data_IF_301759989196
#
_entry.id   IF_301759989196
#
_cell.length_a   1.000
_cell.length_b   1.000
_cell.length_c   1.000
_cell.angle_alpha   90.00
_cell.angle_beta   90.00
_cell.angle_gamma   90.00
#
_symmetry.space_group_name_H-M   'P 1'
#
loop_
_entity.id
_entity.type
_entity.pdbx_description
1 polymer ?
#
# COMPACT_ATOMS: atom_id res chain seq x y z
N UNK A 1 -3.54 3.75 -56.67
CA UNK A 1 -4.38 3.61 -55.48
C UNK A 1 -3.70 2.64 -54.70
N UNK A 2 -3.59 3.22 -53.18
CA UNK A 2 -2.62 2.44 -51.98
C UNK A 2 -3.78 1.62 -51.89
N UNK A 3 -3.69 0.58 -51.23
CA UNK A 3 -5.12 -0.26 -50.97
C UNK A 3 -5.58 0.54 -49.52
N UNK A 4 -6.72 0.23 -49.41
CA UNK A 4 -7.82 1.32 -48.01
C UNK A 4 -7.40 -0.42 -47.29
N UNK A 5 -6.30 0.72 -46.03
CA UNK A 5 -5.99 -0.28 -44.81
C UNK A 5 -7.66 -0.17 -44.35
N UNK A 6 -8.39 -1.26 -43.97
CA UNK A 6 -9.21 -1.33 -43.42
C UNK A 6 -8.69 -1.39 -41.92
N UNK A 7 -8.81 -0.17 -41.01
CA UNK A 7 -8.37 -0.29 -39.49
C UNK A 7 -9.50 -1.51 -39.33
N UNK A 8 -8.27 -2.73 -38.25
CA UNK A 8 -8.83 -3.99 -37.74
C UNK A 8 -10.20 -3.67 -36.64
N UNK A 9 -10.89 -3.98 -36.37
CA UNK A 9 -11.43 -3.04 -35.16
C UNK A 9 -10.67 -3.17 -33.66
N UNK A 10 -10.58 -1.90 -33.14
CA UNK A 10 -9.18 -1.99 -32.34
C UNK A 10 -9.91 -2.69 -31.63
N UNK A 11 -8.39 -3.38 -31.58
CA UNK A 11 -7.87 -4.52 -30.77
C UNK A 11 -7.87 -4.46 -28.96
N UNK A 12 -8.46 -5.08 -28.45
CA UNK A 12 -8.53 -4.87 -26.59
C UNK A 12 -7.05 -4.65 -26.65
N UNK A 13 -6.96 -3.55 -25.87
CA UNK A 13 -5.33 -3.49 -24.89
C UNK A 13 -5.65 -3.65 -23.57
N UNK A 14 -4.53 -4.44 -22.80
CA UNK A 14 -4.79 -4.60 -21.49
C UNK A 14 -4.50 -3.71 -20.95
N UNK A 15 -4.42 -2.96 -19.64
CA UNK A 15 -3.78 -2.16 -18.98
C UNK A 15 -2.19 -2.47 -18.42
N UNK A 16 -1.65 -1.67 -18.46
CA UNK A 16 0.17 -1.78 -17.90
C UNK A 16 0.16 -0.74 -17.07
N UNK A 17 0.81 -1.22 -15.53
CA UNK A 17 1.07 -0.81 -14.78
C UNK A 17 2.59 0.30 -15.21
N UNK A 18 2.51 1.70 -14.44
CA UNK A 18 3.65 2.39 -14.82
C UNK A 18 4.35 1.85 -13.71
N UNK A 19 5.87 2.42 -14.09
CA UNK A 19 6.99 1.93 -12.74
C UNK A 19 6.22 2.66 -11.87
N UNK A 20 6.82 2.24 -10.38
CA UNK A 20 6.58 3.02 -8.92
C UNK A 20 7.46 4.45 -9.06
N UNK A 21 6.05 5.24 -8.31
CA UNK A 21 6.61 6.34 -8.27
C UNK A 21 7.55 6.11 -7.39
N UNK A 22 8.22 7.75 -6.91
CA UNK A 22 9.15 7.43 -5.05
C UNK A 22 8.36 7.50 -4.59
N UNK A 23 8.97 6.91 -3.01
CA UNK A 23 8.26 6.98 -1.62
C UNK A 23 8.21 8.37 -1.78
N UNK A 24 7.35 8.79 -0.67
CA UNK A 24 7.19 9.88 -0.06
C UNK A 24 7.94 9.99 1.04
N UNK A 25 8.57 11.29 1.89
CA UNK A 25 9.18 11.45 2.86
C UNK A 25 8.43 10.67 3.23
N UNK A 26 9.34 9.91 4.72
CA UNK A 26 8.43 9.55 5.77
C UNK A 26 7.89 10.43 7.33
N UNK A 27 6.80 9.54 7.44
CA UNK A 27 6.15 10.91 8.56
C UNK A 27 6.53 11.06 9.58
N UNK A 28 7.19 10.68 10.34
CA UNK A 28 8.22 10.68 11.53
C UNK A 28 9.94 10.32 11.08
N UNK A 29 10.71 11.31 12.08
CA UNK A 29 12.08 10.97 11.68
C UNK A 29 12.75 10.14 12.62
N UNK A 30 11.91 9.92 13.45
CA UNK A 30 12.47 8.30 14.29
C UNK A 30 11.66 7.99 15.06
N UNK A 31 11.24 6.79 15.56
CA UNK A 31 10.49 5.97 16.79
C UNK A 31 9.67 5.07 15.70
N UNK A 32 9.71 4.75 14.55
CA UNK A 32 9.16 4.47 13.43
C UNK A 32 7.54 5.15 12.50
N UNK A 33 8.18 5.46 11.17
CA UNK A 33 6.97 5.91 10.59
C UNK A 33 6.49 5.16 9.76
N UNK A 34 5.67 5.73 8.42
CA UNK A 34 5.03 5.34 7.22
C UNK A 34 5.64 6.23 6.26
N UNK A 35 6.20 5.56 4.84
CA UNK A 35 5.93 6.49 3.84
C UNK A 35 5.21 5.42 2.13
N UNK A 36 4.74 5.97 1.46
CA UNK A 36 4.20 5.43 0.64
C UNK A 36 4.21 6.20 -0.64
N UNK A 37 4.32 5.37 -1.56
CA UNK A 37 4.58 5.10 -3.36
C UNK A 37 3.34 4.89 -4.24
N UNK A 38 3.18 5.47 -5.33
CA UNK A 38 2.20 5.51 -5.86
C UNK A 38 2.73 5.07 -7.11
N UNK A 39 1.84 3.97 -8.03
CA UNK A 39 2.01 3.45 -9.89
C UNK A 39 0.33 3.77 -10.45
N UNK A 40 0.64 4.15 -11.66
CA UNK A 40 -0.60 4.52 -12.76
C UNK A 40 -0.63 3.26 -13.32
N UNK A 41 -1.92 2.84 -13.77
CA UNK A 41 -2.16 2.31 -14.73
C UNK A 41 -2.58 2.45 -16.17
N UNK A 42 -1.40 2.92 -16.65
CA UNK A 42 -1.50 4.07 -17.97
C UNK A 42 -0.54 3.31 -18.77
N UNK A 43 0.70 2.32 -18.55
CA UNK A 43 1.50 1.83 -19.63
C UNK A 43 1.36 0.50 -19.96
N UNK A 44 0.37 0.05 -20.82
CA UNK A 44 -0.57 1.25 -21.69
C UNK A 44 -2.10 1.42 -20.47
N UNK A 45 -2.59 2.42 -20.82
CA UNK A 45 -3.97 2.42 -20.87
C UNK A 45 -4.97 1.09 -20.97
N UNK A 46 -5.82 0.67 -20.13
CA UNK A 46 -6.51 0.06 -20.66
C UNK A 46 -7.84 0.67 -21.88
N UNK A 47 -8.10 -0.28 -23.18
CA UNK A 47 -9.23 -0.11 -24.34
C UNK A 47 -9.52 -0.80 -24.48
N UNK A 48 -10.17 -0.78 -25.44
CA UNK A 48 -11.12 -1.63 -26.32
C UNK A 48 -12.11 -2.62 -25.64
N UNK A 49 -12.38 -2.48 -24.49
CA UNK A 49 -12.84 -3.83 -23.67
C UNK A 49 -11.49 -4.72 -22.65
N UNK A 50 -10.21 -3.93 -23.18
CA UNK A 50 -9.25 -4.84 -22.69
C UNK A 50 -9.04 -5.06 -20.83
N UNK A 51 -8.78 -5.42 -20.26
CA UNK A 51 -8.46 -5.68 -18.95
C UNK A 51 -8.04 -5.11 -18.14
N UNK A 52 -8.27 -4.21 -16.75
CA UNK A 52 -7.43 -3.51 -16.30
C UNK A 52 -6.86 -3.72 -15.61
N UNK A 53 -5.32 -2.74 -15.16
CA UNK A 53 -4.50 -3.68 -14.44
C UNK A 53 -4.73 -3.98 -12.80
N UNK A 54 -4.50 -5.07 -12.64
CA UNK A 54 -4.17 -6.59 -11.56
C UNK A 54 -3.50 -5.87 -10.45
N UNK A 55 -3.76 -5.95 -9.09
CA UNK A 55 -3.29 -5.58 -8.28
C UNK A 55 -2.97 -3.75 -7.88
N UNK A 56 -2.25 -3.62 -6.24
CA UNK A 56 -2.81 -2.29 -5.50
C UNK A 56 -2.08 -1.55 -6.64
N UNK A 57 -2.45 0.28 -6.31
CA UNK A 57 -1.85 1.06 -7.11
C UNK A 57 -1.22 1.75 -6.32
N UNK A 58 -0.92 1.44 -4.67
CA UNK A 58 -0.44 2.20 -3.58
C UNK A 58 0.62 1.05 -3.02
N UNK A 59 1.49 1.68 -2.70
CA UNK A 59 2.41 0.36 -1.77
C UNK A 59 2.98 1.54 -0.18
N UNK A 60 2.82 0.87 0.79
CA UNK A 60 3.07 0.81 2.25
C UNK A 60 4.28 0.42 2.52
N UNK A 61 5.34 0.92 3.03
CA UNK A 61 6.77 0.90 4.09
C UNK A 61 6.64 1.56 5.03
N UNK A 62 7.48 0.94 6.30
CA UNK A 62 7.31 1.25 7.74
C UNK A 62 9.23 2.07 7.27
N UNK A 63 9.92 3.53 7.58
CA UNK A 63 10.70 4.23 7.71
C UNK A 63 11.20 4.29 9.14
N UNK A 64 12.43 4.86 9.19
CA UNK A 64 13.00 5.87 10.48
C UNK A 64 12.55 5.00 11.96
N UNK A 65 12.71 3.25 11.78
CA UNK A 65 12.64 2.67 12.84
C UNK A 65 13.81 3.15 14.11
N UNK A 66 14.59 3.74 13.79
CA UNK A 66 15.82 4.02 14.75
C UNK A 66 14.58 4.96 15.92
N UNK A 67 15.16 4.21 17.47
CA UNK A 67 14.96 5.23 18.37
C UNK A 67 14.97 6.61 18.35
N UNK A 68 14.02 7.28 18.87
CA UNK A 68 13.97 8.71 18.97
C UNK A 68 15.04 8.84 20.61
N UNK A 69 15.88 10.29 19.76
CA UNK A 69 16.53 11.06 21.18
C UNK A 69 15.42 11.25 22.18
N UNK A 70 15.20 10.20 23.59
CA UNK A 70 14.56 10.69 24.57
C UNK A 70 15.21 12.13 25.17
N UNK A 71 14.73 12.25 25.84
CA UNK A 71 14.74 13.40 26.48
C UNK A 71 15.56 13.41 28.09
N UNK A 72 16.34 12.81 27.84
CA UNK A 72 16.82 12.18 29.41
C UNK A 72 16.88 13.54 30.40
N UNK A 73 15.62 13.35 30.73
CA UNK A 73 15.79 14.45 32.31
C UNK A 73 16.60 13.44 33.06
N UNK A 74 18.08 14.46 33.56
CA UNK A 74 19.11 13.87 34.43
C UNK A 74 19.24 13.21 35.73
N UNK A 75 16.95 12.66 35.81
CA UNK A 75 17.12 12.31 37.18
C UNK A 75 16.94 10.48 37.41
N UNK A 76 17.99 10.14 37.11
CA UNK A 76 17.99 8.35 37.71
C UNK A 76 19.07 8.60 39.14
N UNK A 77 18.17 7.11 39.72
CA UNK A 77 18.74 5.97 39.44
C UNK A 77 17.55 5.10 39.01
N UNK A 78 17.57 4.16 38.09
CA UNK A 78 17.47 2.80 37.82
C UNK A 78 16.60 2.08 38.88
N UNK A 79 15.34 1.73 38.35
CA UNK A 79 14.38 0.61 38.85
C UNK A 79 14.84 -0.65 38.22
N UNK A 80 15.55 -0.99 38.71
CA UNK A 80 15.50 -3.00 37.85
C UNK A 80 14.09 -3.39 38.81
N UNK A 81 13.60 -3.54 37.55
CA UNK A 81 12.37 -4.62 37.77
C UNK A 81 12.99 -6.02 37.63
N UNK A 82 13.51 -6.75 37.88
CA UNK A 82 13.63 -8.62 37.78
C UNK A 82 12.49 -9.36 37.64
N UNK A 83 11.44 -9.21 36.84
CA UNK A 83 10.27 -9.91 36.75
C UNK A 83 10.36 -11.08 35.93
N UNK A 84 10.85 -12.28 35.97
CA UNK A 84 10.41 -13.47 35.22
C UNK A 84 9.57 -14.52 35.15
N UNK A 85 8.46 -13.63 33.69
CA UNK A 85 8.14 -14.95 32.91
C UNK A 85 7.00 -14.28 32.26
N UNK A 86 6.81 -14.66 31.21
CA UNK A 86 5.39 -15.18 30.09
C UNK A 86 4.74 -16.26 30.42
N UNK A 87 3.50 -15.99 30.31
CA UNK A 87 2.55 -16.03 29.16
C UNK A 87 1.94 -15.18 28.49
N UNK A 88 1.96 -15.39 27.48
CA UNK A 88 0.17 -15.21 26.32
C UNK A 88 -0.58 -14.15 26.93
N UNK A 89 -0.38 -12.95 26.21
CA UNK A 89 -1.28 -11.96 26.36
C UNK A 89 -1.60 -11.93 24.29
N UNK A 90 -2.56 -12.30 23.72
CA UNK A 90 -2.92 -11.66 22.04
C UNK A 90 -3.35 -10.67 22.57
N UNK A 91 -2.77 -9.78 21.91
CA UNK A 91 -3.56 -8.63 21.25
C UNK A 91 -4.26 -8.87 20.86
N UNK A 92 -5.72 -8.34 20.47
CA UNK A 92 -6.82 -8.51 19.71
C UNK A 92 -7.03 -6.85 19.31
N UNK A 93 -6.22 -6.50 17.28
CA UNK A 93 -6.11 -5.27 17.24
C UNK A 93 -4.85 -4.87 16.28
N UNK A 94 -4.89 -6.20 15.52
CA UNK A 94 -4.01 -5.95 14.19
C UNK A 94 -4.96 -5.02 13.06
N UNK A 95 -5.19 -4.04 13.35
CA UNK A 95 -6.13 -3.44 12.23
C UNK A 95 -5.39 -3.70 10.66
N UNK A 96 -6.14 -4.91 9.99
CA UNK A 96 -6.17 -4.45 8.57
C UNK A 96 -6.45 -3.64 8.03
N UNK A 97 -5.77 -3.19 7.13
CA UNK A 97 -5.83 -1.62 6.12
C UNK A 97 -6.90 -2.59 4.96
N UNK A 98 -6.72 -3.84 5.34
CA UNK A 98 -7.92 -4.54 3.87
C UNK A 98 -9.09 -4.97 4.31
N UNK A 99 -9.52 -4.18 5.05
CA UNK A 99 -11.51 -4.60 5.18
C UNK A 99 -12.43 -3.87 5.37
N UNK A 100 -12.03 -2.65 3.95
CA UNK A 100 -13.22 -2.12 3.91
C UNK A 100 -12.90 -1.43 2.48
N UNK A 101 -13.44 -2.27 1.70
CA UNK A 101 -14.83 -2.93 1.14
C UNK A 101 -15.14 -3.75 0.65
N UNK A 102 -15.42 -5.26 1.35
CA UNK A 102 -16.27 -6.32 0.26
C UNK A 102 -17.24 -6.58 1.12
N UNK A 103 -17.93 -7.42 0.54
CA UNK A 103 -19.82 -7.32 0.43
C UNK A 103 -20.70 -6.15 0.29
N UNK A 104 -21.45 -6.36 -0.87
CA UNK A 104 -22.35 -7.22 -1.73
C UNK A 104 -23.01 -6.13 -2.47
N UNK A 105 -23.02 -6.02 -3.57
CA UNK A 105 -24.14 -5.63 -4.20
C UNK A 105 -24.52 -6.88 -5.00
N UNK A 106 -25.59 -7.65 -3.94
CA UNK A 106 -25.96 -9.01 -5.07
C UNK A 106 -26.90 -8.26 -6.14
N UNK A 107 -27.04 -9.32 -7.11
CA UNK A 107 -27.70 -9.21 -8.16
C UNK A 107 -29.29 -8.81 -7.72
N UNK A 108 -30.37 -8.08 -8.03
CA UNK A 108 -31.38 -8.39 -7.82
C UNK A 108 -32.22 -7.98 -9.55
N UNK A 109 -33.00 -8.88 -9.81
CA UNK A 109 -33.60 -9.22 -11.60
C UNK A 109 -34.05 -7.71 -11.38
N UNK A 110 -34.31 -7.26 -13.04
CA UNK A 110 -35.76 -7.43 -13.54
C UNK A 110 -35.01 -7.14 -15.04
#
# INVERSE_FOLDING_TARGET
MPPIVNPTPDAAMNGGWSAWGQFTPCGKSCGGGIQVRFRSCDHPSPSNGGLPCYGNSLQTASCNNKICPQLVTLTNPVSIETTTRLPSEEIPGQADPLKIVKTSFSQERK
#
